data_IF_778475955297
#
_entry.id   IF_778475955297
#
_cell.length_a   1.000
_cell.length_b   1.000
_cell.length_c   1.000
_cell.angle_alpha   90.00
_cell.angle_beta   90.00
_cell.angle_gamma   90.00
#
_symmetry.space_group_name_H-M   'P 1'
#
loop_
_entity.id
_entity.type
_entity.pdbx_description
1 polymer ?
#
# COMPACT_ATOMS: atom_id res chain seq x y z
N UNK A 1 12.61 -16.16 -2.01
CA UNK A 1 11.64 -15.01 -0.77
C UNK A 1 10.83 -15.64 -0.17
N UNK A 2 10.77 -15.68 0.79
CA UNK A 2 9.18 -15.89 1.65
C UNK A 2 8.06 -15.75 0.59
N UNK A 3 7.85 -14.70 -0.02
CA UNK A 3 6.32 -14.73 -0.63
C UNK A 3 6.45 -15.61 -1.52
N UNK A 4 7.45 -15.69 -2.43
CA UNK A 4 6.92 -17.05 -3.54
C UNK A 4 6.53 -18.10 -2.60
N UNK A 5 7.45 -18.93 -1.19
CA UNK A 5 6.70 -19.45 -0.74
C UNK A 5 5.40 -19.54 -0.48
N UNK A 6 5.22 -18.53 1.08
CA UNK A 6 3.77 -18.27 0.50
C UNK A 6 2.79 -18.24 -0.37
N UNK A 7 2.90 -17.58 -1.19
CA UNK A 7 2.26 -17.81 -2.87
C UNK A 7 1.65 -19.40 -3.36
N UNK A 8 2.81 -19.76 -3.45
CA UNK A 8 2.58 -21.45 -3.68
C UNK A 8 1.99 -22.28 -2.57
N UNK A 9 2.44 -21.74 -1.22
CA UNK A 9 1.47 -22.64 -0.43
C UNK A 9 -0.31 -22.06 -0.13
N UNK A 10 -0.28 -21.03 -0.96
CA UNK A 10 -1.53 -20.55 -0.94
C UNK A 10 -2.49 -20.54 -2.45
N UNK A 11 -1.48 -21.37 -3.09
CA UNK A 11 -2.12 -21.95 -4.71
C UNK A 11 -2.11 -23.10 -4.00
N UNK A 12 -1.63 -24.13 -3.41
CA UNK A 12 -1.79 -25.22 -2.50
C UNK A 12 -3.07 -25.96 -2.57
N UNK A 13 -3.03 -24.96 -1.14
CA UNK A 13 -4.03 -24.68 -0.47
C UNK A 13 -5.53 -24.36 -1.31
N UNK A 14 -5.80 -23.34 -2.39
CA UNK A 14 -6.70 -23.68 -3.30
C UNK A 14 -7.04 -24.69 -4.46
N UNK A 15 -5.76 -25.37 -4.51
CA UNK A 15 -5.80 -26.73 -5.35
C UNK A 15 -6.53 -27.67 -4.50
N UNK A 16 -6.00 -27.50 -3.23
CA UNK A 16 -6.89 -28.24 -2.64
C UNK A 16 -8.46 -28.38 -1.66
N UNK A 17 -8.81 -26.81 -2.23
CA UNK A 17 -10.01 -26.52 -1.50
C UNK A 17 -10.84 -26.46 -2.66
N UNK A 18 -10.29 -26.43 -3.75
CA UNK A 18 -11.04 -26.78 -5.56
C UNK A 18 -11.92 -28.46 -5.36
N UNK A 19 -11.40 -29.32 -4.39
CA UNK A 19 -11.62 -30.39 -4.19
C UNK A 19 -12.95 -30.79 -3.67
N UNK A 20 -13.53 -29.57 -2.89
CA UNK A 20 -14.10 -29.50 -1.80
C UNK A 20 -15.67 -28.64 -2.13
N UNK A 21 -15.10 -28.20 -3.31
CA UNK A 21 -16.39 -27.52 -3.99
C UNK A 21 -17.74 -28.31 -4.54
N UNK A 22 -17.68 -29.08 -4.28
CA UNK A 22 -18.99 -29.82 -4.25
C UNK A 22 -19.97 -29.56 -3.35
N UNK A 23 -19.23 -29.07 -2.46
CA UNK A 23 -20.28 -28.71 -0.82
C UNK A 23 -20.59 -27.22 -1.04
N UNK A 24 -20.88 -27.03 -2.37
CA UNK A 24 -21.03 -25.14 -2.92
C UNK A 24 -22.93 -25.31 -2.73
N UNK A 25 -23.62 -26.58 -3.08
CA UNK A 25 -25.19 -27.03 -3.59
C UNK A 25 -25.54 -27.04 -2.31
N UNK A 26 -24.86 -27.25 -0.84
CA UNK A 26 -25.65 -27.88 0.22
C UNK A 26 -25.74 -26.32 0.94
N UNK A 27 -27.15 -26.38 1.18
CA UNK A 27 -27.74 -24.73 2.02
C UNK A 27 -26.67 -24.77 3.20
N UNK A 28 -26.40 -23.97 4.09
CA UNK A 28 -25.57 -23.28 5.06
C UNK A 28 -24.17 -23.42 4.47
N UNK A 29 -24.02 -24.91 4.66
CA UNK A 29 -22.47 -25.55 4.36
C UNK A 29 -21.67 -24.66 2.98
N UNK A 30 -22.18 -24.25 2.00
CA UNK A 30 -21.82 -24.26 0.60
C UNK A 30 -21.97 -22.54 0.86
N UNK A 31 -21.92 -22.27 1.80
CA UNK A 31 -21.97 -20.67 2.11
C UNK A 31 -20.74 -20.60 2.88
N UNK A 32 -20.74 -21.24 3.12
CA UNK A 32 -19.50 -20.73 4.47
C UNK A 32 -17.97 -21.84 3.41
N UNK A 33 -18.01 -22.26 2.52
CA UNK A 33 -17.39 -22.92 1.53
C UNK A 33 -17.06 -21.60 0.24
N UNK A 34 -18.35 -21.22 -0.29
CA UNK A 34 -17.99 -20.01 -0.78
C UNK A 34 -17.32 -18.69 -0.13
N UNK A 35 -17.65 -18.66 0.93
CA UNK A 35 -16.56 -17.42 1.69
C UNK A 35 -15.23 -18.05 1.76
N UNK A 36 -14.46 -19.69 2.08
CA UNK A 36 -13.46 -19.46 2.40
C UNK A 36 -12.60 -19.26 0.83
N UNK A 37 -13.50 -19.88 -0.50
CA UNK A 37 -12.91 -19.00 -1.81
C UNK A 37 -12.74 -17.94 -1.96
N UNK A 38 -13.70 -17.10 -1.76
CA UNK A 38 -13.33 -15.90 -1.11
C UNK A 38 -12.05 -14.99 -0.78
N UNK A 39 -12.21 -16.23 0.86
CA UNK A 39 -10.79 -15.68 1.34
C UNK A 39 -9.58 -15.47 0.76
N UNK A 40 -9.55 -17.10 -0.28
CA UNK A 40 -8.35 -17.47 -0.86
C UNK A 40 -7.99 -16.37 -2.30
N UNK A 41 -9.09 -16.14 -2.89
CA UNK A 41 -9.00 -15.31 -3.79
C UNK A 41 -8.18 -13.77 -3.43
N UNK A 42 -8.74 -13.39 -2.45
CA UNK A 42 -8.43 -12.65 -1.93
C UNK A 42 -7.09 -12.24 -1.17
N UNK A 43 -6.83 -13.58 -0.72
CA UNK A 43 -5.27 -13.71 -0.14
C UNK A 43 -3.80 -13.80 -1.49
N UNK A 44 -4.87 -13.98 -2.30
CA UNK A 44 -3.80 -14.67 -3.80
C UNK A 44 -4.00 -13.11 -4.46
N UNK A 45 -4.43 -11.99 -4.32
CA UNK A 45 -4.55 -10.73 -4.86
C UNK A 45 -3.61 -9.91 -3.90
N UNK A 46 -3.75 -10.02 -2.74
CA UNK A 46 -2.80 -9.31 -1.32
C UNK A 46 -1.13 -9.44 -1.69
N UNK A 47 -1.19 -11.39 -1.74
CA UNK A 47 0.40 -11.76 -1.56
C UNK A 47 0.80 -11.38 -3.12
N UNK A 48 -0.19 -10.99 -4.47
CA UNK A 48 0.45 -10.52 -5.52
C UNK A 48 0.59 -9.13 -5.33
N UNK A 49 -0.12 -7.93 -4.73
CA UNK A 49 0.07 -6.57 -4.55
C UNK A 49 1.64 -6.55 -3.82
N UNK A 50 1.86 -7.43 -2.74
CA UNK A 50 2.91 -7.62 -1.88
C UNK A 50 4.12 -8.07 -3.42
N UNK A 51 3.92 -8.85 -4.13
CA UNK A 51 5.35 -9.51 -4.70
C UNK A 51 5.57 -7.99 -5.43
N UNK A 52 4.57 -7.64 -6.17
CA UNK A 52 4.86 -6.53 -7.10
C UNK A 52 5.31 -5.41 -6.53
N UNK A 53 4.82 -5.38 -5.09
CA UNK A 53 5.79 -3.65 -4.62
C UNK A 53 6.92 -4.37 -4.50
N UNK A 54 7.35 -5.21 -3.44
CA UNK A 54 8.73 -6.13 -3.30
C UNK A 54 9.50 -5.92 -4.73
N UNK A 55 9.23 -6.63 -6.15
CA UNK A 55 9.83 -6.22 -6.87
C UNK A 55 10.36 -4.72 -7.86
N UNK A 56 9.14 -3.96 -7.69
CA UNK A 56 9.37 -2.94 -8.12
C UNK A 56 10.29 -1.80 -6.88
N UNK A 57 10.47 -1.90 -5.58
CA UNK A 57 11.01 -1.09 -4.82
C UNK A 57 12.23 -2.00 -4.53
N UNK A 58 12.79 -3.02 -4.84
CA UNK A 58 14.07 -3.95 -4.28
C UNK A 58 15.29 -2.97 -5.41
N UNK A 59 14.67 -2.33 -6.31
CA UNK A 59 16.42 -1.97 -7.20
C UNK A 59 16.47 -0.30 -6.89
N UNK A 60 15.66 -0.17 -5.81
CA UNK A 60 15.78 1.25 -5.30
C UNK A 60 16.15 0.96 -3.43
N UNK A 61 16.24 -0.06 -3.16
CA UNK A 61 16.10 -0.51 -1.55
C UNK A 61 16.93 0.50 -0.48
N UNK A 62 18.30 0.37 -1.77
CA UNK A 62 19.69 1.36 -0.79
C UNK A 62 18.92 3.14 -0.76
N UNK A 63 18.78 3.39 -1.85
CA UNK A 63 18.53 4.62 -1.90
C UNK A 63 17.06 5.38 -0.71
N UNK A 64 16.42 4.51 -0.53
CA UNK A 64 15.18 4.25 0.56
C UNK A 64 16.06 4.28 2.17
N UNK A 65 16.99 3.68 2.12
CA UNK A 65 17.73 3.18 3.28
C UNK A 65 17.43 2.15 3.66
N UNK A 66 17.13 1.22 3.19
CA UNK A 66 16.71 -0.04 3.59
C UNK A 66 18.09 -0.65 3.36
N UNK A 67 19.34 -1.56 4.30
CA UNK A 67 19.72 -2.49 4.23
C UNK A 67 19.65 -3.61 3.18
N UNK A 68 20.28 -4.47 2.34
CA UNK A 68 20.10 -4.77 1.15
C UNK A 68 21.39 -5.66 1.22
N UNK A 69 21.55 -7.00 1.46
CA UNK A 69 22.70 -8.09 1.59
C UNK A 69 23.15 -8.55 0.00
N UNK A 70 22.24 -8.24 -0.89
CA UNK A 70 22.76 -7.90 -2.58
C UNK A 70 22.89 -6.88 -2.90
N UNK A 71 23.88 -6.37 -3.74
CA UNK A 71 24.47 -5.12 -4.65
C UNK A 71 23.07 -4.71 -5.69
N UNK A 72 22.48 -3.79 -4.93
CA UNK A 72 21.32 -2.87 -5.87
C UNK A 72 21.89 -2.45 -7.37
N UNK A 73 21.43 -2.60 -8.42
CA UNK A 73 22.08 -1.75 -9.56
C UNK A 73 22.17 -0.33 -9.88
N UNK A 74 21.06 0.22 -8.98
CA UNK A 74 21.48 1.98 -8.47
C UNK A 74 22.78 1.70 -7.42
N UNK A 75 23.90 0.95 -7.51
CA UNK A 75 25.22 1.23 -7.10
C UNK A 75 26.38 2.10 -8.30
N UNK A 76 25.68 2.93 -8.78
CA UNK A 76 26.02 3.82 -10.06
C UNK A 76 26.03 5.13 -9.49
N UNK A 77 24.82 5.11 -8.47
CA UNK A 77 24.14 6.89 -7.89
C UNK A 77 24.85 7.04 -6.73
N UNK A 78 25.61 8.13 -6.58
CA UNK A 78 26.44 8.79 -5.05
C UNK A 78 26.02 8.26 -4.14
N UNK A 79 26.81 7.78 -3.35
CA UNK A 79 26.48 7.50 -1.66
C UNK A 79 25.84 9.10 -1.37
N UNK A 80 24.33 8.87 -0.77
CA UNK A 80 23.38 10.06 -0.73
C UNK A 80 24.50 11.07 0.41
N UNK A 81 24.90 11.97 0.13
CA UNK A 81 25.84 12.99 0.81
C UNK A 81 24.66 13.57 1.60
N UNK A 82 23.93 14.18 1.07
CA UNK A 82 22.59 14.97 2.09
C UNK A 82 21.06 14.68 2.03
N UNK A 83 20.21 14.87 2.91
CA UNK A 83 18.96 14.83 2.68
C UNK A 83 18.01 15.16 1.97
N UNK A 84 18.54 15.95 0.86
CA UNK A 84 17.89 16.83 -0.04
C UNK A 84 17.76 15.77 -1.09
N UNK A 85 19.34 15.51 -0.86
CA UNK A 85 19.25 14.31 -2.53
C UNK A 85 18.14 12.62 -2.40
N UNK A 86 18.41 12.25 -0.91
CA UNK A 86 17.16 11.53 -0.42
C UNK A 86 15.36 11.59 -1.16
N UNK A 87 15.45 12.90 -0.78
CA UNK A 87 14.07 13.34 -0.74
C UNK A 87 13.71 13.31 -2.61
N UNK A 88 14.56 13.65 -3.26
CA UNK A 88 14.46 14.15 -4.37
C UNK A 88 14.91 12.38 -5.04
N UNK A 89 15.66 11.23 -4.54
CA UNK A 89 15.55 10.20 -4.97
C UNK A 89 14.54 9.15 -4.90
N UNK A 90 13.80 9.89 -4.03
CA UNK A 90 12.85 8.97 -3.10
C UNK A 90 11.71 9.43 -4.10
N UNK A 91 11.22 10.80 -4.52
CA UNK A 91 9.95 11.26 -5.53
C UNK A 91 10.83 10.82 -6.79
N UNK A 92 11.77 10.69 -7.42
CA UNK A 92 12.27 9.78 -8.40
C UNK A 92 11.71 8.05 -8.42
N UNK A 93 12.22 7.61 -7.60
CA UNK A 93 11.86 6.18 -7.54
C UNK A 93 10.35 6.25 -7.18
N UNK A 94 9.76 7.10 -6.52
CA UNK A 94 7.73 6.97 -7.03
C UNK A 94 7.38 6.94 -7.96
N UNK A 95 7.66 8.27 -9.15
CA UNK A 95 7.62 8.16 -10.64
C UNK A 95 7.31 6.85 -11.10
N UNK A 96 8.81 6.20 -10.99
CA UNK A 96 9.64 5.04 -11.61
C UNK A 96 8.36 3.85 -11.05
N UNK A 97 8.33 3.83 -10.01
CA UNK A 97 7.07 2.61 -9.53
C UNK A 97 6.04 3.27 -9.97
N UNK A 98 5.39 4.27 -10.16
CA UNK A 98 3.85 4.77 -10.63
C UNK A 98 3.43 3.90 -11.37
N UNK A 99 3.83 3.28 -12.42
CA UNK A 99 3.01 2.23 -12.82
C UNK A 99 3.00 0.67 -12.36
N UNK A 100 3.56 0.87 -11.60
CA UNK A 100 3.21 -0.58 -10.64
C UNK A 100 2.59 -0.79 -9.38
N UNK A 101 2.50 0.74 -8.65
CA UNK A 101 1.44 0.97 -7.86
C UNK A 101 0.02 1.56 -8.19
N UNK A 102 -0.07 1.46 -9.70
CA UNK A 102 -1.19 1.10 -10.51
C UNK A 102 -1.80 -0.11 -10.53
N UNK A 103 -0.65 -1.03 -10.88
CA UNK A 103 -0.77 -2.63 -10.62
C UNK A 103 -1.48 -3.27 -9.41
N UNK A 104 -0.80 -2.71 -8.45
CA UNK A 104 -0.74 -2.91 -6.77
C UNK A 104 -2.20 -2.25 -6.31
N UNK A 105 -2.87 -1.23 -6.35
CA UNK A 105 -4.10 -0.74 -6.50
C UNK A 105 -5.14 -1.76 -6.79
N UNK A 106 -5.10 -2.42 -8.55
CA UNK A 106 -5.50 -3.00 -8.98
C UNK A 106 -5.74 -4.36 -8.19
N UNK A 107 -4.76 -4.48 -7.66
CA UNK A 107 -4.98 -6.15 -7.04
C UNK A 107 -5.42 -5.72 -5.59
N UNK A 108 -5.11 -4.93 -4.98
CA UNK A 108 -5.93 -4.68 -3.80
C UNK A 108 -7.62 -4.27 -3.98
N UNK A 109 -7.85 -3.76 -4.94
CA UNK A 109 -8.96 -3.40 -5.15
C UNK A 109 -9.66 -4.54 -5.56
N UNK A 110 -9.16 -5.69 -6.32
CA UNK A 110 -9.90 -7.21 -6.16
C UNK A 110 -10.05 -7.51 -5.33
N UNK A 111 -9.28 -7.66 -4.44
CA UNK A 111 -9.08 -8.36 -2.79
C UNK A 111 -10.08 -8.23 -2.12
N UNK A 112 -10.07 -6.80 -1.75
CA UNK A 112 -11.47 -5.93 -1.12
C UNK A 112 -12.60 -6.47 -1.88
N UNK A 113 -12.87 -6.49 -3.31
CA UNK A 113 -14.06 -7.30 -3.66
C UNK A 113 -14.09 -8.80 -3.70
N UNK A 114 -13.47 -9.25 -3.58
CA UNK A 114 -13.42 -10.70 -2.96
C UNK A 114 -13.67 -10.85 -1.36
N UNK A 115 -13.05 -9.86 -0.75
CA UNK A 115 -13.47 -10.07 0.85
C UNK A 115 -14.62 -9.45 1.14
N UNK A 116 -15.73 -8.60 0.56
CA UNK A 116 -16.97 -8.02 0.89
C UNK A 116 -17.66 -8.49 0.40
N UNK A 117 -17.42 -9.71 -0.63
CA UNK A 117 -18.81 -11.22 -0.59
C UNK A 117 -18.69 -11.84 0.50
N UNK A 118 -17.52 -11.96 1.63
CA UNK A 118 -17.63 -12.53 2.53
C UNK A 118 -18.65 -11.85 3.29
N UNK A 119 -19.43 -12.91 4.18
CA UNK A 119 -20.79 -11.90 5.28
C UNK A 119 -20.18 -12.29 6.46
N UNK A 120 -19.54 -11.19 7.49
CA UNK A 120 -19.44 -11.28 8.89
C UNK A 120 -20.68 -11.97 9.68
N UNK A 121 -21.97 -11.82 9.44
CA UNK A 121 -22.97 -12.26 10.19
C UNK A 121 -23.06 -13.24 9.92
N UNK A 122 -22.30 -14.22 9.17
CA UNK A 122 -22.58 -15.96 9.21
C UNK A 122 -21.68 -16.53 10.54
N UNK A 123 -20.75 -15.95 10.54
CA UNK A 123 -19.81 -16.12 11.50
C UNK A 123 -19.76 -15.84 13.16
N UNK A 124 -19.87 -17.08 13.59
CA UNK A 124 -20.17 -16.51 15.63
C UNK A 124 -19.27 -15.75 16.06
N UNK A 125 -19.68 -14.89 17.03
CA UNK A 125 -18.49 -13.59 17.66
C UNK A 125 -17.50 -14.91 18.20
N UNK A 126 -17.45 -15.49 18.53
CA UNK A 126 -16.21 -16.53 19.71
C UNK A 126 -16.53 -18.08 19.24
N UNK A 127 -15.52 -18.37 18.34
CA UNK A 127 -15.50 -19.91 18.08
C UNK A 127 -14.09 -20.56 18.86
N UNK A 128 -14.19 -21.26 19.11
CA UNK A 128 -12.61 -21.89 19.92
C UNK A 128 -12.53 -21.07 21.05
N UNK A 129 -13.04 -20.42 21.70
CA UNK A 129 -12.60 -19.29 22.61
C UNK A 129 -11.83 -18.01 21.80
N UNK A 130 -11.71 -18.16 20.40
CA UNK A 130 -11.16 -16.68 19.53
C UNK A 130 -12.63 -16.02 18.72
N UNK A 131 -12.07 -14.41 18.68
CA UNK A 131 -13.15 -14.11 18.29
C UNK A 131 -12.73 -13.91 16.87
N UNK A 132 -13.54 -14.64 16.06
CA UNK A 132 -13.71 -14.63 14.70
C UNK A 132 -13.76 -13.71 13.74
N UNK A 133 -15.23 -13.27 14.35
CA UNK A 133 -16.23 -12.33 13.17
C UNK A 133 -15.02 -11.13 13.87
N UNK A 134 -14.83 -10.32 14.42
CA UNK A 134 -13.88 -9.44 14.62
C UNK A 134 -12.42 -9.69 14.05
N UNK A 135 -12.00 -10.34 13.44
CA UNK A 135 -10.91 -10.54 13.15
C UNK A 135 -11.25 -10.42 11.36
N UNK A 136 -12.37 -11.06 11.19
CA UNK A 136 -12.73 -10.75 9.63
C UNK A 136 -13.12 -9.20 9.43
N UNK A 137 -13.59 -8.50 9.98
CA UNK A 137 -14.21 -7.61 10.23
C UNK A 137 -12.56 -6.49 10.02
N UNK A 138 -11.95 -6.53 10.67
CA UNK A 138 -10.96 -6.36 10.99
C UNK A 138 -9.86 -6.38 9.52
N UNK A 139 -9.89 -7.56 8.80
CA UNK A 139 -9.47 -7.67 7.82
C UNK A 139 -10.30 -6.72 6.26
N UNK A 140 -11.00 -7.34 6.62
CA UNK A 140 -11.80 -6.21 5.65
C UNK A 140 -11.44 -4.72 5.62
N UNK A 141 -12.11 -4.44 6.71
CA UNK A 141 -11.36 -2.95 7.09
C UNK A 141 -10.03 -2.61 6.48
N UNK A 142 -9.22 -2.66 6.94
CA UNK A 142 -8.08 -2.74 7.30
C UNK A 142 -7.29 -2.78 5.63
N UNK A 143 -8.15 -3.74 4.84
CA UNK A 143 -7.84 -3.93 3.01
C UNK A 143 -8.63 -3.04 2.59
N UNK A 144 -9.99 -2.28 2.89
CA UNK A 144 -10.60 -1.24 2.22
C UNK A 144 -9.96 0.05 2.78
N UNK A 145 -9.47 0.21 4.02
CA UNK A 145 -8.88 1.37 4.01
C UNK A 145 -7.15 1.75 3.68
N UNK A 146 -6.53 0.37 3.18
CA UNK A 146 -5.53 0.54 2.35
C UNK A 146 -5.73 0.99 1.15
N UNK A 147 -6.51 0.15 0.01
CA UNK A 147 -7.07 0.48 -0.74
C UNK A 147 -7.70 1.69 -1.09
N UNK A 148 -8.38 2.40 -0.15
CA UNK A 148 -8.78 3.88 -0.51
C UNK A 148 -7.77 4.42 -0.04
N UNK A 149 -6.36 4.38 0.66
CA UNK A 149 -5.39 5.33 0.85
C UNK A 149 -4.84 5.33 -0.32
N UNK A 150 -4.34 4.11 -0.88
CA UNK A 150 -3.48 4.21 -2.01
C UNK A 150 -4.03 4.91 -2.87
N UNK A 151 -5.42 4.69 -3.46
CA UNK A 151 -6.25 5.69 -4.22
C UNK A 151 -6.53 6.94 -4.51
N UNK A 152 -6.25 7.46 -2.72
CA UNK A 152 -5.97 8.90 -2.50
C UNK A 152 -4.62 9.34 -2.78
N UNK A 153 -3.22 8.41 -2.50
CA UNK A 153 -2.42 9.12 -2.29
C UNK A 153 -1.97 9.19 -4.04
N UNK A 154 -2.84 8.41 -5.14
CA UNK A 154 -2.10 8.46 -6.42
C UNK A 154 -1.92 9.78 -6.78
N UNK A 155 -2.64 10.28 -7.19
CA UNK A 155 -2.47 12.07 -7.39
C UNK A 155 -1.23 12.53 -6.66
N UNK A 156 -1.30 12.72 -5.55
CA UNK A 156 0.00 13.54 -4.76
C UNK A 156 1.25 12.39 -5.04
N UNK A 157 1.56 11.21 -5.34
CA UNK A 157 2.85 10.27 -5.42
C UNK A 157 3.34 11.35 -6.81
N UNK A 158 2.03 10.87 -8.23
CA UNK A 158 2.64 11.57 -9.23
C UNK A 158 2.23 13.34 -9.43
N UNK A 159 2.25 13.94 -8.62
CA UNK A 159 2.51 15.20 -8.70
C UNK A 159 3.96 15.40 -7.64
N UNK A 160 4.36 15.04 -7.00
CA UNK A 160 5.90 14.92 -6.00
C UNK A 160 6.83 15.04 -6.44
N UNK A 161 7.07 14.61 -7.94
CA UNK A 161 8.44 14.97 -8.25
C UNK A 161 8.43 16.62 -9.53
N UNK A 162 7.25 16.95 -9.97
CA UNK A 162 6.96 18.10 -10.22
C UNK A 162 7.26 19.10 -8.54
N UNK A 163 6.76 18.74 -7.53
CA UNK A 163 7.01 19.72 -6.48
C UNK A 163 7.82 19.43 -6.01
N UNK A 164 8.49 19.03 -6.30
CA UNK A 164 10.14 18.70 -5.63
C UNK A 164 10.91 19.38 -7.20
N UNK A 165 10.61 20.16 -8.06
CA UNK A 165 11.50 20.69 -8.67
C UNK A 165 11.80 19.64 -9.92
N UNK A 166 11.67 18.85 -10.14
CA UNK A 166 11.61 17.39 -10.87
C UNK A 166 10.64 17.66 -12.46
N UNK A 167 10.94 18.13 -13.59
CA UNK A 167 12.14 18.31 -14.41
C UNK A 167 13.11 20.14 -14.36
N UNK A 168 12.24 21.12 -13.83
CA UNK A 168 12.62 22.42 -13.82
C UNK A 168 12.13 22.75 -12.26
N UNK A 169 13.07 23.57 -11.71
CA UNK A 169 13.20 23.81 -10.61
C UNK A 169 12.23 24.60 -10.45
N UNK A 170 11.32 24.99 -8.64
CA UNK A 170 10.28 24.92 -8.55
C UNK A 170 10.72 26.15 -7.36
N UNK A 171 10.40 27.38 -7.35
CA UNK A 171 10.74 28.59 -6.17
C UNK A 171 9.49 28.66 -5.18
N UNK A 172 9.82 28.39 -4.15
CA UNK A 172 8.27 28.45 -3.12
C UNK A 172 8.69 29.70 -2.00
N UNK A 173 7.83 30.25 -1.76
CA UNK A 173 7.62 31.51 -0.94
C UNK A 173 6.63 30.93 0.24
N UNK A 174 7.60 30.90 1.80
CA UNK A 174 7.07 30.17 2.68
C UNK A 174 6.32 31.18 3.62
N UNK A 175 5.47 31.83 4.06
CA UNK A 175 4.67 32.81 4.91
C UNK A 175 4.72 31.85 5.86
N UNK A 176 5.32 32.73 7.50
CA UNK A 176 5.50 32.12 8.60
C UNK A 176 4.42 33.06 9.34
N UNK A 177 3.28 32.53 10.03
CA UNK A 177 2.41 33.20 11.01
C UNK A 177 2.55 32.87 12.37
N UNK A 178 2.50 34.10 12.75
CA UNK A 178 2.92 33.95 14.28
C UNK A 178 1.30 33.64 15.14
N UNK A 179 1.36 32.65 15.71
CA UNK A 179 -0.41 32.14 16.29
C UNK A 179 -0.34 33.04 17.81
N UNK A 180 0.88 33.46 18.07
CA UNK A 180 0.62 34.02 19.77
C UNK A 180 0.09 35.63 19.67
N UNK A 181 -0.27 35.74 18.51
CA UNK A 181 -0.87 37.27 18.55
C UNK A 181 -2.59 36.68 17.85
N UNK A 182 -3.28 36.90 18.72
CA UNK A 182 -4.79 36.47 18.70
C UNK A 182 -5.29 37.65 17.89
N UNK A 183 -5.93 38.07 16.38
CA UNK A 183 -6.62 39.05 15.86
C UNK A 183 -7.49 38.15 15.22
N UNK A 184 -8.86 39.00 14.85
CA UNK A 184 -10.05 37.93 13.92
C UNK A 184 -9.49 37.58 12.66
N UNK A 185 -8.58 38.00 12.26
CA UNK A 185 -8.01 37.24 10.96
C UNK A 185 -6.83 36.03 10.92
N UNK A 186 -7.06 35.25 11.98
CA UNK A 186 -5.52 34.64 12.41
C UNK A 186 -4.32 35.81 12.29
N UNK A 187 -3.31 35.26 12.89
CA UNK A 187 -1.90 35.91 13.57
C UNK A 187 -0.86 36.62 11.81
N UNK A 188 -0.12 37.17 12.76
CA UNK A 188 0.60 38.45 11.99
C UNK A 188 1.64 37.86 10.95
N UNK A 189 1.58 37.88 10.04
CA UNK A 189 2.78 37.32 8.88
C UNK A 189 3.98 37.89 9.09
N UNK A 190 4.73 37.63 10.23
CA UNK A 190 5.82 38.16 10.64
C UNK A 190 7.37 38.19 9.72
N UNK A 191 7.44 37.00 9.23
CA UNK A 191 8.86 36.70 8.19
C UNK A 191 7.74 35.82 6.96
N UNK A 192 9.21 35.87 5.94
CA UNK A 192 8.60 34.87 4.94
C UNK A 192 10.57 34.33 4.06
N UNK A 193 10.23 33.71 3.49
CA UNK A 193 11.46 33.07 3.01
C UNK A 193 11.09 32.63 1.54
N UNK A 194 11.95 32.45 0.57
CA UNK A 194 12.07 31.90 -0.39
C UNK A 194 13.24 30.81 -0.04
N UNK A 195 12.21 29.75 -0.45
CA UNK A 195 13.11 27.91 -1.03
C UNK A 195 12.95 27.72 -2.57
N UNK A 196 14.29 27.31 -2.75
CA UNK A 196 14.02 26.97 -4.39
C UNK A 196 14.65 25.31 -3.86
N UNK A 197 13.77 24.64 -4.48
CA UNK A 197 14.13 23.13 -4.84
C UNK A 197 14.42 22.84 -6.58
N UNK A 198 15.18 22.31 -6.20
CA UNK A 198 16.21 21.83 -8.08
C UNK A 198 16.51 20.47 -7.76
#
# INVERSE_FOLDING_TARGET
TEIKTLSQQLADLDTKYQKVRWTFIIPVVGNYTRDGQHALNAGKSLIKSLDTLIVSVSPYADLLGFKTDEATPSGQTPKVQSIEDRIVYMAQTLDLISPDLDKIGADMAEAQKELDMIKDGRYPVKLFGKEIRSKITAIKSTVSESAQLLTQAKPLIKLLPDLLGNPNAKTYMILFQNDAELRPTGGFMTAYAFMKVT
#
